data_IF_408857836811
#
_entry.id   IF_408857836811
#
_cell.length_a   1.000
_cell.length_b   1.000
_cell.length_c   1.000
_cell.angle_alpha   90.00
_cell.angle_beta   90.00
_cell.angle_gamma   90.00
#
_symmetry.space_group_name_H-M   'P 1'
#
loop_
_entity.id
_entity.type
_entity.pdbx_description
1 polymer ?
#
# COMPACT_ATOMS: atom_id res chain seq x y z
N UNK A 1 11.58 -10.66 24.56
CA UNK A 1 10.53 -10.12 26.01
C UNK A 1 10.02 -9.20 25.74
N UNK A 2 9.01 -9.18 26.01
CA UNK A 2 8.33 -7.91 25.94
C UNK A 2 8.94 -7.03 27.07
N UNK A 3 9.17 -6.01 26.69
CA UNK A 3 9.28 -4.59 28.42
C UNK A 3 8.27 -4.57 29.15
N UNK A 4 8.39 -5.15 30.30
CA UNK A 4 7.37 -4.96 31.64
C UNK A 4 6.13 -3.69 31.35
N UNK A 5 6.81 -2.57 30.54
CA UNK A 5 5.37 -1.33 30.13
C UNK A 5 4.54 -1.64 29.41
N UNK A 6 5.23 -2.31 28.58
CA UNK A 6 3.90 -2.95 27.37
C UNK A 6 3.42 -4.65 27.87
N UNK A 7 3.86 -5.24 28.52
CA UNK A 7 3.32 -5.96 29.03
C UNK A 7 1.93 -5.82 29.42
N UNK A 8 2.16 -5.05 30.44
CA UNK A 8 1.32 -4.94 31.66
C UNK A 8 0.18 -3.60 31.27
N UNK A 9 0.84 -2.72 29.79
CA UNK A 9 -0.55 -2.02 29.28
C UNK A 9 -1.84 -2.44 29.24
N UNK A 10 -3.05 -2.28 29.75
CA UNK A 10 -4.56 -2.74 29.46
C UNK A 10 -4.75 -1.94 28.31
N UNK A 11 -5.09 -3.02 27.17
CA UNK A 11 -5.41 -1.94 26.22
C UNK A 11 -7.11 -2.70 25.89
N UNK A 12 -7.79 -3.13 26.86
CA UNK A 12 -9.29 -3.57 27.00
C UNK A 12 -10.31 -2.25 26.99
N UNK A 13 -9.89 -1.55 27.37
CA UNK A 13 -10.67 -0.04 27.35
C UNK A 13 -10.89 0.29 26.12
N UNK A 14 -9.61 0.19 25.28
CA UNK A 14 -9.87 1.53 24.22
C UNK A 14 -10.48 0.27 23.14
N UNK A 15 -11.09 -0.69 23.18
CA UNK A 15 -10.86 -1.66 22.44
C UNK A 15 -13.01 -1.56 22.34
N UNK A 16 -13.31 -1.27 23.94
CA UNK A 16 -14.87 -0.48 24.15
C UNK A 16 -14.87 0.77 24.30
N UNK A 17 -16.26 0.83 24.43
CA UNK A 17 -16.71 2.34 24.38
C UNK A 17 -16.61 3.39 25.44
N UNK A 18 -16.03 2.74 26.24
CA UNK A 18 -15.32 3.52 27.66
C UNK A 18 -14.84 4.98 27.44
N UNK A 19 -15.54 6.13 27.38
CA UNK A 19 -15.36 7.28 27.40
C UNK A 19 -13.93 7.93 28.43
N UNK A 20 -13.94 7.31 29.65
CA UNK A 20 -13.17 7.92 30.47
C UNK A 20 -11.76 7.26 30.07
N UNK A 21 -11.70 6.11 29.69
CA UNK A 21 -10.19 5.44 29.90
C UNK A 21 -9.46 6.21 28.96
N UNK A 22 -10.19 6.69 27.77
CA UNK A 22 -9.84 8.00 26.35
C UNK A 22 -9.11 8.96 27.55
N UNK A 23 -9.97 9.67 28.28
CA UNK A 23 -9.66 11.48 28.51
C UNK A 23 -8.20 10.82 29.32
N UNK A 24 -8.46 10.12 30.56
CA UNK A 24 -7.19 9.92 31.12
C UNK A 24 -6.11 9.61 30.68
N UNK A 25 -6.14 8.64 29.55
CA UNK A 25 -4.71 8.25 28.74
C UNK A 25 -4.50 9.56 28.01
N UNK A 26 -5.03 10.14 27.23
CA UNK A 26 -4.73 11.05 26.68
C UNK A 26 -4.10 12.37 27.28
N UNK A 27 -4.44 12.55 28.41
CA UNK A 27 -3.54 13.61 29.32
C UNK A 27 -2.10 13.11 29.69
N UNK A 28 -1.82 11.57 29.42
CA UNK A 28 -0.65 10.89 29.80
C UNK A 28 0.25 10.32 28.66
N UNK A 29 -0.48 10.65 27.44
CA UNK A 29 0.07 9.86 26.43
C UNK A 29 1.73 9.27 26.70
N UNK A 30 2.23 7.99 26.38
CA UNK A 30 3.14 7.09 26.28
C UNK A 30 3.91 7.78 24.53
N UNK A 31 5.17 8.08 24.91
CA UNK A 31 5.54 8.39 23.06
C UNK A 31 6.85 7.90 23.46
N UNK A 32 7.32 7.27 22.27
CA UNK A 32 8.69 6.88 22.65
C UNK A 32 9.24 7.88 21.25
N UNK A 33 10.58 8.83 21.37
CA UNK A 33 11.57 9.17 20.65
C UNK A 33 12.21 7.99 20.47
N UNK A 34 12.84 8.21 19.01
CA UNK A 34 14.10 7.18 18.53
C UNK A 34 15.15 8.00 19.06
N UNK A 35 15.99 6.82 20.40
CA UNK A 35 17.06 6.97 20.50
C UNK A 35 18.24 7.72 19.84
N UNK A 36 18.32 8.99 20.21
CA UNK A 36 19.92 9.85 19.45
C UNK A 36 21.04 9.17 20.01
N UNK A 37 20.96 7.77 20.64
CA UNK A 37 22.25 7.43 21.07
C UNK A 37 22.48 6.38 20.05
N UNK A 38 23.29 5.84 19.39
CA UNK A 38 23.80 4.41 18.43
C UNK A 38 24.20 3.47 19.45
N UNK A 39 24.70 4.12 20.76
CA UNK A 39 25.70 2.54 21.54
C UNK A 39 24.70 1.88 22.01
N UNK A 40 23.46 2.21 22.14
CA UNK A 40 22.23 1.45 23.02
C UNK A 40 21.49 0.16 22.62
N UNK A 41 21.89 0.08 21.09
CA UNK A 41 21.16 -1.21 20.58
C UNK A 41 22.17 -2.21 19.71
N UNK A 42 22.31 -3.13 20.58
CA UNK A 42 23.03 -3.95 20.21
C UNK A 42 22.17 -4.25 18.52
N UNK A 43 22.91 -4.59 17.37
CA UNK A 43 22.29 -5.05 15.90
C UNK A 43 23.32 -6.16 15.58
N UNK A 44 23.02 -6.99 16.38
CA UNK A 44 23.27 -8.44 15.72
C UNK A 44 21.95 -9.08 15.87
N UNK A 45 21.94 -10.18 14.88
CA UNK A 45 20.90 -11.18 14.61
C UNK A 45 19.97 -11.69 15.77
N UNK A 46 20.56 -11.84 16.86
CA UNK A 46 20.11 -12.48 18.37
C UNK A 46 19.28 -11.24 18.73
N UNK A 47 19.86 -10.16 19.11
CA UNK A 47 19.45 -8.86 19.40
C UNK A 47 18.14 -8.57 18.46
N UNK A 48 18.06 -8.24 17.68
CA UNK A 48 16.76 -7.73 16.27
C UNK A 48 15.88 -8.63 16.61
N UNK A 49 16.59 -10.37 16.84
CA UNK A 49 14.98 -10.98 16.65
C UNK A 49 14.43 -11.51 18.23
N UNK A 50 15.16 -10.72 19.31
CA UNK A 50 14.78 -10.74 20.10
C UNK A 50 13.93 -9.60 21.03
N UNK A 51 14.05 -8.05 20.35
CA UNK A 51 13.76 -7.13 20.22
C UNK A 51 12.52 -6.94 19.66
N UNK A 52 12.23 -7.87 18.31
CA UNK A 52 10.91 -7.64 18.10
C UNK A 52 10.08 -9.03 18.03
N UNK A 53 8.55 -9.00 17.39
CA UNK A 53 8.09 -10.06 17.63
C UNK A 53 7.92 -10.46 16.51
N UNK A 54 9.02 -11.19 15.65
CA UNK A 54 9.22 -11.74 14.10
C UNK A 54 8.68 -13.18 14.58
N UNK A 55 7.35 -13.21 13.95
CA UNK A 55 6.71 -14.64 13.94
C UNK A 55 7.94 -15.67 13.22
N UNK A 56 8.08 -16.90 13.80
CA UNK A 56 9.64 -17.92 13.31
C UNK A 56 8.39 -18.83 12.38
N UNK A 57 7.68 -19.32 12.84
CA UNK A 57 6.84 -20.19 12.43
C UNK A 57 5.53 -20.32 11.56
N UNK A 58 5.52 -21.56 10.64
CA UNK A 58 4.24 -21.48 9.73
C UNK A 58 3.08 -21.64 10.66
N UNK A 59 2.00 -20.41 10.47
CA UNK A 59 0.73 -20.92 10.80
C UNK A 59 0.06 -21.46 10.31
N UNK A 60 -0.47 -20.98 9.09
CA UNK A 60 -0.99 -21.94 8.22
C UNK A 60 -0.36 -22.59 7.22
N UNK A 61 -0.78 -23.33 6.11
CA UNK A 61 -0.24 -23.85 5.27
C UNK A 61 -0.74 -23.00 3.95
N UNK A 62 -1.94 -22.02 4.06
CA UNK A 62 -1.89 -21.15 2.80
C UNK A 62 -1.26 -20.39 3.12
N UNK A 63 -0.41 -19.61 4.13
CA UNK A 63 0.51 -18.78 3.82
C UNK A 63 2.05 -18.96 3.04
N UNK A 64 2.23 -20.36 3.44
CA UNK A 64 3.50 -20.58 2.22
C UNK A 64 2.79 -20.74 0.60
N UNK A 65 1.72 -21.27 0.32
CA UNK A 65 1.26 -21.25 -1.09
C UNK A 65 0.57 -19.79 -1.57
N UNK A 66 0.55 -18.98 -0.56
CA UNK A 66 -0.17 -17.35 -0.78
C UNK A 66 0.39 -16.31 -0.48
N UNK A 67 2.14 -16.03 -0.30
CA UNK A 67 3.07 -15.30 -0.16
C UNK A 67 2.59 -13.69 -0.74
N UNK A 68 2.83 -12.94 -0.07
CA UNK A 68 2.20 -11.57 -0.13
C UNK A 68 4.23 -10.84 -0.59
N UNK A 69 3.95 -9.82 -1.20
CA UNK A 69 5.39 -8.79 -1.18
C UNK A 69 5.08 -7.60 -0.78
N UNK A 70 5.93 -7.18 -0.08
CA UNK A 70 5.66 -5.47 0.13
C UNK A 70 6.79 -4.52 -0.02
N UNK A 71 6.69 -3.59 -0.51
CA UNK A 71 7.53 -2.62 -1.08
C UNK A 71 7.53 -1.25 -0.04
N UNK A 72 8.04 -1.10 0.41
CA UNK A 72 8.22 0.48 1.58
C UNK A 72 9.37 1.37 1.30
N UNK A 73 8.57 2.78 1.39
CA UNK A 73 9.67 3.56 1.66
C UNK A 73 9.47 4.14 2.81
N UNK A 74 11.11 4.18 2.97
CA UNK A 74 11.18 4.12 5.28
C UNK A 74 11.96 5.14 5.46
N UNK A 75 12.02 5.66 6.62
CA UNK A 75 13.24 6.35 7.47
C UNK A 75 12.49 5.82 8.67
N UNK A 76 11.94 5.12 9.46
CA UNK A 76 11.97 4.56 10.84
C UNK A 76 11.50 3.06 10.35
N UNK A 77 11.70 2.51 11.65
CA UNK A 77 11.88 0.56 11.68
C UNK A 77 10.40 -0.08 11.28
N UNK A 78 10.31 -0.62 10.15
CA UNK A 78 9.29 -1.30 9.55
C UNK A 78 9.19 -2.91 10.91
N UNK A 79 7.51 -3.40 10.77
CA UNK A 79 7.29 -4.69 10.69
C UNK A 79 7.46 -5.64 9.63
N UNK A 80 8.09 -6.92 9.94
CA UNK A 80 7.90 -8.06 9.30
C UNK A 80 7.39 -9.41 9.62
N UNK A 81 7.10 -9.65 8.76
CA UNK A 81 6.44 -11.66 8.75
C UNK A 81 6.98 -12.38 8.25
N UNK A 82 7.19 -13.78 8.49
CA UNK A 82 7.97 -14.91 7.94
C UNK A 82 8.32 -15.45 6.56
N UNK A 83 6.73 -15.16 5.62
CA UNK A 83 6.60 -15.90 4.62
C UNK A 83 6.09 -14.57 3.72
N UNK A 84 6.27 -13.50 3.72
CA UNK A 84 6.18 -12.59 2.89
C UNK A 84 7.56 -12.25 2.74
N UNK A 85 7.60 -11.45 1.83
CA UNK A 85 8.68 -10.48 0.77
C UNK A 85 8.75 -9.09 1.17
N UNK A 86 9.94 -8.88 1.69
CA UNK A 86 9.55 -7.09 2.16
C UNK A 86 11.02 -6.56 0.84
N UNK A 87 10.12 -5.50 0.68
CA UNK A 87 11.92 -4.98 0.13
C UNK A 87 12.11 -3.28 0.44
N UNK A 88 12.51 -2.67 0.99
CA UNK A 88 12.46 -1.39 1.96
C UNK A 88 13.37 -0.90 0.69
N UNK A 89 12.92 0.33 0.29
CA UNK A 89 13.74 1.46 -0.64
C UNK A 89 14.11 2.85 0.44
N UNK A 90 15.37 3.07 0.96
CA UNK A 90 15.72 4.16 1.61
C UNK A 90 15.86 5.63 1.29
N UNK A 91 15.46 6.34 1.96
CA UNK A 91 15.75 7.80 1.38
C UNK A 91 17.19 8.08 1.63
N UNK A 92 17.61 8.46 0.78
CA UNK A 92 19.27 8.44 0.52
C UNK A 92 19.73 10.22 1.87
N UNK A 93 18.81 10.98 2.04
CA UNK A 93 18.87 11.96 2.99
C UNK A 93 18.58 11.05 4.57
N UNK A 94 17.82 9.79 4.50
CA UNK A 94 18.30 9.08 6.16
C UNK A 94 19.19 9.06 6.91
N UNK A 95 19.60 9.01 8.52
CA UNK A 95 20.49 9.05 9.12
C UNK A 95 21.60 7.67 8.84
N UNK A 96 22.67 8.20 8.75
CA UNK A 96 23.72 7.01 8.79
C UNK A 96 23.22 5.86 9.62
N UNK A 97 23.02 6.30 10.78
CA UNK A 97 22.34 5.06 12.37
C UNK A 97 20.78 4.30 11.49
N UNK A 98 20.13 4.94 10.66
CA UNK A 98 19.52 4.39 9.70
C UNK A 98 19.42 3.44 9.18
N UNK A 99 20.44 3.59 7.66
CA UNK A 99 21.12 3.15 7.13
C UNK A 99 21.55 1.55 8.05
N UNK A 100 22.44 2.14 8.67
CA UNK A 100 23.25 0.55 9.23
C UNK A 100 21.81 -0.11 10.09
N UNK A 101 20.92 0.70 10.88
CA UNK A 101 19.73 -0.43 11.24
C UNK A 101 19.15 -1.47 10.10
N UNK A 102 18.99 -0.89 9.18
CA UNK A 102 18.13 -1.38 8.13
C UNK A 102 18.92 -2.25 7.26
N UNK A 103 20.37 -1.98 6.78
CA UNK A 103 20.80 -2.96 6.56
C UNK A 103 21.53 -4.34 7.63
N UNK A 104 21.37 -4.18 8.88
CA UNK A 104 21.30 -5.19 10.12
C UNK A 104 20.14 -5.98 9.74
N UNK A 105 19.25 -5.23 9.45
CA UNK A 105 17.43 -5.81 9.12
C UNK A 105 17.83 -7.05 8.39
N UNK A 106 17.83 -6.67 7.32
CA UNK A 106 18.17 -7.69 5.79
C UNK A 106 19.18 -8.58 6.11
N UNK A 107 20.49 -8.12 6.33
CA UNK A 107 21.34 -9.06 6.86
C UNK A 107 20.63 -10.35 7.71
N UNK A 108 19.50 -10.43 8.64
CA UNK A 108 19.19 -11.02 9.72
C UNK A 108 18.03 -12.13 8.78
N UNK A 109 17.49 -11.24 8.06
CA UNK A 109 15.98 -12.26 7.37
C UNK A 109 16.26 -12.02 5.98
N UNK A 110 16.11 -13.50 5.67
CA UNK A 110 16.35 -14.02 4.11
C UNK A 110 15.27 -13.10 3.23
N UNK A 111 14.30 -12.53 3.70
CA UNK A 111 13.07 -12.53 2.80
C UNK A 111 13.00 -11.11 2.78
N UNK A 112 13.78 -10.22 3.32
CA UNK A 112 14.06 -8.86 3.67
C UNK A 112 15.56 -8.31 2.45
N UNK A 113 14.87 -7.32 1.64
CA UNK A 113 15.35 -6.75 0.35
C UNK A 113 15.48 -5.08 1.11
N UNK A 114 16.86 -4.22 0.88
CA UNK A 114 16.92 -3.20 0.60
C UNK A 114 17.08 -3.01 -0.78
N UNK A 115 17.14 -1.85 -1.49
CA UNK A 115 17.31 -1.45 -3.21
C UNK A 115 18.42 -1.01 -3.24
N UNK A 116 19.29 -1.72 -4.21
CA UNK A 116 20.70 -1.00 -4.86
C UNK A 116 20.84 0.69 -4.81
N UNK A 117 19.91 1.36 -5.49
CA UNK A 117 19.82 2.51 -5.35
C UNK A 117 18.69 3.04 -4.20
N UNK A 118 19.65 4.13 -4.08
CA UNK A 118 18.66 4.69 -3.12
C UNK A 118 18.48 6.35 -3.78
N UNK A 119 17.20 6.76 -3.47
CA UNK A 119 16.79 8.10 -3.76
C UNK A 119 16.44 9.43 -2.65
N UNK A 120 16.65 10.30 -3.15
CA UNK A 120 16.33 12.04 -2.24
C UNK A 120 14.69 11.79 -2.34
N UNK A 121 13.93 11.63 -1.90
CA UNK A 121 12.58 11.44 -1.70
C UNK A 121 11.80 13.11 -1.15
N UNK A 122 10.70 12.94 -1.07
CA UNK A 122 9.95 14.35 -0.62
C UNK A 122 8.70 14.23 -0.52
N UNK A 123 7.92 15.28 0.30
CA UNK A 123 6.91 15.24 0.82
C UNK A 123 5.80 15.45 -0.76
N UNK A 124 6.69 16.13 -1.65
CA UNK A 124 5.72 15.75 -3.15
C UNK A 124 6.07 14.50 -4.02
N UNK A 125 6.24 13.64 -3.89
CA UNK A 125 6.27 12.37 -4.15
C UNK A 125 7.57 11.86 -5.45
N UNK A 126 8.47 13.36 -5.03
CA UNK A 126 9.70 12.89 -6.69
C UNK A 126 10.34 11.50 -5.87
N UNK A 127 10.98 11.14 -7.25
CA UNK A 127 11.37 10.07 -6.51
C UNK A 127 10.32 8.26 -6.36
N UNK A 128 9.78 8.61 -5.66
CA UNK A 128 9.25 7.49 -5.02
C UNK A 128 8.75 6.58 -6.14
N UNK A 129 8.66 6.90 -7.05
CA UNK A 129 7.88 5.48 -7.89
C UNK A 129 9.00 5.26 -8.75
N UNK A 130 10.34 5.62 -8.83
CA UNK A 130 11.83 5.08 -9.01
C UNK A 130 12.17 4.24 -7.85
N UNK A 131 11.95 4.69 -6.91
CA UNK A 131 12.07 3.61 -5.65
C UNK A 131 11.53 2.60 -5.30
N UNK A 132 10.06 2.67 -5.64
CA UNK A 132 8.92 1.27 -5.99
C UNK A 132 9.28 -0.14 -7.46
N UNK A 133 9.83 1.09 -8.00
CA UNK A 133 10.54 0.23 -9.24
C UNK A 133 11.45 -0.80 -8.95
N UNK A 134 12.72 0.33 -8.39
CA UNK A 134 13.61 -0.59 -7.81
C UNK A 134 13.11 -1.76 -6.87
N UNK A 135 12.16 -1.69 -5.99
CA UNK A 135 11.45 -3.10 -5.01
C UNK A 135 10.58 -3.58 -6.37
N UNK A 136 10.31 -3.22 -7.02
CA UNK A 136 9.66 -4.42 -8.02
C UNK A 136 10.35 -5.26 -8.54
N UNK A 137 11.53 -4.57 -9.14
CA UNK A 137 12.43 -5.66 -10.01
C UNK A 137 13.78 -6.45 -9.26
N UNK A 138 13.77 -5.76 -7.56
CA UNK A 138 14.09 -6.77 -6.99
C UNK A 138 13.10 -7.88 -6.58
N UNK A 139 11.89 -7.79 -6.11
CA UNK A 139 11.21 -8.63 -5.64
C UNK A 139 10.46 -9.87 -7.03
N UNK A 140 10.75 -9.38 -8.08
CA UNK A 140 10.16 -10.25 -9.19
C UNK A 140 11.59 -10.94 -9.74
N UNK A 141 12.79 -10.89 -8.69
CA UNK A 141 13.63 -12.12 -8.85
C UNK A 141 13.50 -13.15 -7.75
N UNK A 142 13.04 -12.61 -7.11
CA UNK A 142 12.81 -13.82 -5.61
C UNK A 142 12.23 -15.17 -6.32
N UNK A 143 12.76 -16.40 -6.33
CA UNK A 143 12.24 -17.51 -6.64
C UNK A 143 11.16 -17.99 -6.13
N UNK A 144 10.14 -17.68 -5.41
CA UNK A 144 9.17 -17.99 -4.79
C UNK A 144 8.08 -16.85 -5.48
N UNK A 145 6.90 -17.16 -5.85
CA UNK A 145 6.10 -16.79 -6.60
C UNK A 145 5.19 -16.30 -5.51
N UNK A 146 5.26 -14.75 -5.11
CA UNK A 146 4.13 -14.17 -4.66
C UNK A 146 3.18 -13.62 -5.51
N UNK A 147 1.92 -13.48 -4.62
CA UNK A 147 0.62 -13.46 -5.81
C UNK A 147 0.22 -11.92 -5.51
N UNK A 148 0.43 -10.76 -4.86
CA UNK A 148 0.25 -10.12 -4.60
C UNK A 148 1.48 -8.83 -4.05
N UNK A 149 1.70 -7.61 -4.51
CA UNK A 149 2.68 -6.58 -4.15
C UNK A 149 1.64 -5.63 -3.56
N UNK A 150 2.16 -5.20 -2.29
CA UNK A 150 1.59 -4.04 -1.60
C UNK A 150 2.56 -3.14 -1.51
N UNK A 151 2.41 -1.93 -1.92
CA UNK A 151 3.06 -0.39 -2.05
C UNK A 151 2.62 0.17 -0.61
N UNK A 152 3.63 0.50 -0.01
CA UNK A 152 3.21 0.85 1.46
C UNK A 152 4.33 2.11 2.00
N UNK A 153 3.87 2.95 2.79
CA UNK A 153 5.05 3.96 3.53
C UNK A 153 5.11 3.63 4.45
N UNK A 154 6.06 4.76 5.32
CA UNK A 154 6.86 4.22 6.68
C UNK A 154 5.85 4.20 7.64
N UNK A 155 5.03 5.01 7.98
CA UNK A 155 3.64 4.20 8.99
C UNK A 155 2.49 3.70 8.59
N UNK A 156 2.34 3.14 7.62
CA UNK A 156 1.65 2.60 7.76
C UNK A 156 1.28 1.36 8.34
N UNK A 157 0.22 0.72 9.22
CA UNK A 157 -0.26 -0.46 9.61
C UNK A 157 -0.76 -1.03 9.33
N UNK A 158 -0.95 -2.92 9.06
CA UNK A 158 -1.81 -3.58 8.58
C UNK A 158 -3.11 -3.34 9.84
N UNK A 159 -4.48 -3.59 9.47
CA UNK A 159 -5.49 -3.66 9.68
C UNK A 159 -6.00 -5.21 9.82
N UNK A 160 -5.52 -5.98 8.64
CA UNK A 160 -5.79 -7.58 9.09
C UNK A 160 -4.44 -8.33 9.10
N UNK A 161 -4.79 -9.30 9.82
CA UNK A 161 -3.79 -10.54 9.83
C UNK A 161 -3.53 -11.15 8.34
N UNK A 162 -2.52 -11.78 8.32
CA UNK A 162 -2.08 -12.28 7.41
C UNK A 162 -2.76 -13.03 6.51
N UNK A 163 -3.65 -13.92 7.04
CA UNK A 163 -4.78 -14.94 6.73
C UNK A 163 -5.95 -14.31 5.95
N UNK A 164 -6.33 -13.37 6.76
CA UNK A 164 -7.50 -12.26 6.34
C UNK A 164 -6.67 -11.34 5.01
N UNK A 165 -5.69 -11.18 4.58
CA UNK A 165 -4.90 -10.29 3.70
C UNK A 165 -4.93 -11.33 2.76
N UNK A 166 -4.75 -12.83 2.74
CA UNK A 166 -4.57 -13.71 1.27
C UNK A 166 -6.13 -14.47 1.29
N UNK A 167 -7.07 -13.71 2.21
CA UNK A 167 -8.44 -14.53 1.82
C UNK A 167 -8.85 -13.33 1.13
N UNK A 168 -8.95 -12.18 0.77
CA UNK A 168 -8.80 -10.74 0.71
C UNK A 168 -8.31 -11.03 -0.72
N UNK A 169 -7.36 -11.04 -1.19
CA UNK A 169 -6.55 -11.32 -2.72
C UNK A 169 -6.90 -12.16 -3.08
N UNK A 170 -7.44 -13.47 -2.63
CA UNK A 170 -8.12 -14.50 -3.04
C UNK A 170 -9.53 -14.30 -3.80
N UNK A 171 -10.35 -13.78 -3.01
CA UNK A 171 -11.16 -12.92 -3.92
C UNK A 171 -11.51 -11.59 -4.66
N UNK A 172 -10.21 -10.68 -4.75
CA UNK A 172 -9.31 -9.95 -5.92
C UNK A 172 -9.10 -10.71 -6.96
N UNK A 173 -8.78 -11.84 -6.79
CA UNK A 173 -8.60 -12.92 -8.25
C UNK A 173 -7.97 -12.41 -9.21
N UNK A 174 -6.62 -11.67 -8.82
CA UNK A 174 -5.47 -10.98 -9.86
C UNK A 174 -5.71 -9.69 -10.21
N UNK A 175 -7.21 -9.25 -9.57
CA UNK A 175 -7.35 -7.59 -9.64
C UNK A 175 -6.77 -6.44 -8.93
N UNK A 176 -6.16 -5.56 -9.38
CA UNK A 176 -4.65 -4.45 -8.81
C UNK A 176 -5.98 -3.85 -7.89
N UNK A 177 -6.08 -3.29 -6.54
CA UNK A 177 -6.44 -2.32 -5.73
C UNK A 177 -5.92 -1.02 -5.95
N UNK A 178 -6.37 0.02 -6.87
CA UNK A 178 -6.00 0.89 -7.10
C UNK A 178 -6.86 2.40 -6.91
N UNK A 179 -7.25 2.92 -6.54
CA UNK A 179 -7.96 4.03 -6.49
C UNK A 179 -8.27 4.87 -7.85
N UNK A 180 -9.04 5.41 -8.25
CA UNK A 180 -8.93 5.99 -9.88
C UNK A 180 -9.66 7.31 -9.36
N UNK A 181 -9.45 8.54 -9.53
CA UNK A 181 -10.14 9.76 -8.87
C UNK A 181 -9.62 10.80 -9.99
N UNK A 182 -10.34 11.79 -9.94
CA UNK A 182 -10.20 12.45 -10.06
C UNK A 182 -8.59 13.76 -10.79
N UNK A 183 -8.01 13.64 -12.02
CA UNK A 183 -6.58 14.33 -11.89
C UNK A 183 -7.23 16.01 -11.71
N UNK A 184 -6.09 17.06 -11.27
CA UNK A 184 -6.41 18.25 -11.35
C UNK A 184 -5.39 18.28 -12.51
N UNK A 185 -5.58 19.49 -13.06
CA UNK A 185 -5.26 19.76 -14.41
C UNK A 185 -3.81 20.80 -14.25
N UNK A 186 -3.52 20.91 -12.85
CA UNK A 186 -2.51 21.67 -12.12
C UNK A 186 -1.14 21.06 -12.19
N UNK A 187 -1.47 19.75 -12.01
CA UNK A 187 -0.41 18.16 -11.54
C UNK A 187 -0.06 17.60 -13.11
N UNK A 188 -0.64 18.40 -14.46
CA UNK A 188 -0.05 17.98 -15.71
C UNK A 188 0.60 18.82 -16.25
N UNK A 189 2.12 18.46 -16.73
CA UNK A 189 2.42 19.41 -17.31
C UNK A 189 2.06 19.58 -18.78
N UNK A 190 1.59 20.89 -19.31
CA UNK A 190 0.83 20.93 -20.30
C UNK A 190 1.84 20.76 -21.68
N UNK A 191 3.18 20.81 -21.50
CA UNK A 191 4.13 20.75 -22.67
C UNK A 191 5.11 19.22 -22.87
N UNK A 192 4.41 18.17 -21.70
CA UNK A 192 4.56 17.08 -21.48
C UNK A 192 4.01 16.68 -23.08
N UNK A 193 4.91 15.95 -23.92
CA UNK A 193 4.28 14.59 -24.86
C UNK A 193 4.04 13.47 -24.04
N UNK A 194 2.76 13.20 -24.22
CA UNK A 194 2.18 11.86 -23.37
C UNK A 194 2.10 10.95 -23.88
N UNK A 195 2.57 10.78 -25.61
CA UNK A 195 2.37 9.71 -26.59
C UNK A 195 2.84 8.74 -25.97
N UNK A 196 2.80 7.30 -26.39
CA UNK A 196 3.60 6.07 -26.24
C UNK A 196 4.72 6.50 -26.94
N UNK A 197 4.88 6.72 -28.00
CA UNK A 197 6.09 7.13 -28.95
C UNK A 197 7.26 8.05 -28.13
N UNK A 198 6.54 8.91 -28.02
CA UNK A 198 7.77 9.87 -26.93
C UNK A 198 8.07 9.21 -25.85
N UNK A 199 7.69 8.68 -25.09
CA UNK A 199 7.90 8.06 -24.06
C UNK A 199 8.48 6.71 -23.84
N UNK A 200 8.61 5.82 -25.39
CA UNK A 200 9.18 4.79 -25.44
C UNK A 200 8.24 3.47 -24.63
N UNK A 201 6.83 3.51 -24.72
CA UNK A 201 6.54 3.17 -22.89
C UNK A 201 6.32 1.50 -23.33
N UNK A 202 6.77 1.17 -24.68
CA UNK A 202 6.74 -0.53 -24.83
C UNK A 202 8.13 -1.01 -24.92
N UNK A 203 8.71 -2.02 -24.97
CA UNK A 203 9.53 -2.51 -25.10
C UNK A 203 9.30 -2.95 -26.42
N UNK A 204 8.14 -3.37 -27.19
CA UNK A 204 7.86 -3.71 -28.41
C UNK A 204 7.85 -2.44 -28.96
N UNK A 205 8.26 -1.60 -29.85
CA UNK A 205 8.28 -0.22 -30.83
C UNK A 205 6.97 -0.04 -31.38
N UNK A 206 6.56 -1.51 -31.66
CA UNK A 206 5.75 -1.35 -32.67
C UNK A 206 4.27 -1.28 -32.08
N UNK A 207 3.84 -1.53 -31.22
CA UNK A 207 2.90 -1.13 -29.91
C UNK A 207 3.02 0.32 -29.78
N UNK A 208 3.90 1.04 -29.71
CA UNK A 208 4.36 2.53 -29.47
C UNK A 208 3.84 2.97 -30.35
N UNK A 209 3.74 2.85 -31.68
CA UNK A 209 3.15 3.57 -33.27
C UNK A 209 1.92 2.68 -33.50
N UNK A 210 1.21 1.65 -32.79
CA UNK A 210 -0.27 1.24 -33.61
C UNK A 210 -0.95 2.68 -33.46
N UNK A 211 -1.54 3.08 -33.94
CA UNK A 211 -2.28 4.26 -33.99
C UNK A 211 -3.65 3.83 -34.58
N UNK A 212 -4.67 4.00 -33.37
CA UNK A 212 -6.55 3.82 -33.89
C UNK A 212 -7.06 4.93 -34.27
N UNK A 213 -7.46 4.91 -35.22
CA UNK A 213 -8.19 5.68 -36.33
C UNK A 213 -7.30 6.59 -36.67
N UNK A 214 -6.11 6.67 -36.87
CA UNK A 214 -5.17 7.68 -37.26
C UNK A 214 -4.06 8.31 -35.95
N UNK A 215 -4.53 8.44 -34.87
CA UNK A 215 -4.26 9.55 -33.89
C UNK A 215 -3.14 7.80 -33.08
N UNK A 216 -2.01 8.98 -32.82
CA UNK A 216 -0.80 7.93 -31.70
C UNK A 216 -1.68 8.14 -30.70
N UNK A 217 -1.36 6.65 -29.96
CA UNK A 217 -1.81 6.28 -28.68
C UNK A 217 -0.88 7.53 -27.83
N UNK A 218 -1.72 7.63 -26.51
CA UNK A 218 -1.64 8.65 -25.94
C UNK A 218 -2.16 8.46 -24.51
N UNK A 219 -1.00 8.14 -23.50
CA UNK A 219 -1.30 7.65 -22.08
C UNK A 219 -1.99 8.57 -21.46
N UNK A 220 -3.32 8.46 -20.99
CA UNK A 220 -4.27 9.24 -20.84
C UNK A 220 -3.77 9.06 -18.69
N UNK A 221 -3.23 10.28 -18.18
CA UNK A 221 -3.31 9.91 -16.76
C UNK A 221 -4.38 10.10 -15.71
N UNK A 222 -4.07 9.61 -14.71
CA UNK A 222 -5.39 9.22 -14.17
C UNK A 222 -4.35 9.32 -12.52
N UNK A 223 -5.12 10.06 -11.55
CA UNK A 223 -4.80 10.23 -10.26
C UNK A 223 -5.28 8.85 -9.37
N UNK A 224 -4.36 8.72 -8.79
CA UNK A 224 -4.49 7.31 -7.31
C UNK A 224 -3.84 7.59 -6.61
N UNK A 225 -4.27 6.81 -5.47
CA UNK A 225 -2.66 7.54 -4.07
C UNK A 225 -1.55 6.25 -4.19
N UNK A 226 -0.77 6.32 -3.76
CA UNK A 226 0.62 5.72 -3.86
C UNK A 226 0.80 4.35 -2.86
N UNK A 227 -0.65 4.11 -1.90
CA UNK A 227 -0.99 3.06 -1.51
C UNK A 227 -1.58 2.40 -2.46
N UNK A 228 -1.09 1.22 -2.57
CA UNK A 228 -1.73 0.37 -3.93
C UNK A 228 -1.15 -1.29 -3.34
N UNK A 229 -2.59 -1.84 -3.56
CA UNK A 229 -2.00 -3.71 -3.61
C UNK A 229 -2.39 -4.17 -5.29
N UNK A 230 -1.10 -4.51 -6.16
CA UNK A 230 -1.08 -5.00 -7.36
C UNK A 230 -0.85 -6.62 -7.34
N UNK A 231 -1.40 -7.26 -8.70
CA UNK A 231 -1.35 -8.24 -8.61
C UNK A 231 0.66 -8.99 -9.07
N UNK A 232 0.54 -10.12 -8.86
CA UNK A 232 2.43 -10.47 -9.82
C UNK A 232 2.11 -10.28 -11.42
N UNK A 233 1.38 -10.64 -11.80
CA UNK A 233 0.85 -10.39 -13.47
C UNK A 233 1.43 -9.06 -13.65
N UNK A 234 0.48 -7.59 -12.17
CA UNK A 234 0.49 -6.51 -13.28
C UNK A 234 2.08 -5.70 -13.35
N UNK A 235 3.19 -6.63 -12.17
CA UNK A 235 4.38 -6.38 -12.07
C UNK A 235 5.33 -7.10 -13.22
N UNK A 236 4.70 -8.27 -13.16
CA UNK A 236 5.74 -9.03 -14.70
C UNK A 236 5.16 -8.54 -15.58
N UNK A 237 3.85 -7.49 -16.16
CA UNK A 237 3.81 -7.07 -17.54
C UNK A 237 4.60 -6.25 -17.56
N UNK A 238 4.95 -5.25 -16.54
CA UNK A 238 5.40 -3.80 -15.72
C UNK A 238 6.78 -3.82 -16.02
N UNK A 239 7.46 -4.85 -15.62
CA UNK A 239 8.95 -5.57 -15.78
C UNK A 239 9.27 -5.91 -17.51
N UNK A 240 8.66 -6.52 -18.01
CA UNK A 240 8.59 -7.26 -18.96
C UNK A 240 8.31 -6.77 -20.36
N UNK A 241 6.83 -6.05 -20.72
CA UNK A 241 6.42 -5.30 -21.59
C UNK A 241 6.49 -4.20 -21.73
N UNK A 242 6.65 -2.93 -20.57
CA UNK A 242 7.25 -1.80 -20.72
C UNK A 242 8.31 -1.43 -20.33
N UNK A 243 8.56 -0.14 -21.05
CA UNK A 243 10.04 0.79 -20.75
C UNK A 243 9.41 1.71 -19.88
N UNK A 244 9.45 2.09 -18.47
CA UNK A 244 8.93 2.63 -17.70
C UNK A 244 10.00 4.15 -17.17
N UNK A 245 10.97 4.04 -18.19
CA UNK A 245 12.12 4.93 -18.06
C UNK A 245 11.91 6.46 -18.09
N UNK A 246 10.46 6.78 -19.55
CA UNK A 246 10.45 7.45 -20.24
C UNK A 246 9.52 8.03 -19.59
N UNK A 247 8.21 7.41 -19.00
CA UNK A 247 7.21 7.62 -18.35
C UNK A 247 7.61 8.16 -16.95
N UNK A 248 8.59 7.60 -16.30
CA UNK A 248 8.50 8.28 -15.02
C UNK A 248 9.91 9.36 -14.87
N UNK A 249 10.52 9.46 -16.02
CA UNK A 249 11.00 10.74 -16.45
C UNK A 249 10.23 11.99 -16.58
N UNK A 250 9.38 11.96 -17.50
CA UNK A 250 8.43 12.74 -17.83
C UNK A 250 7.22 13.14 -16.96
N UNK A 251 7.02 12.08 -15.79
CA UNK A 251 5.98 12.01 -14.85
C UNK A 251 6.60 13.24 -13.64
N UNK A 252 8.13 12.77 -13.33
CA UNK A 252 8.51 13.17 -11.99
C UNK A 252 9.09 14.80 -12.42
N UNK A 253 8.66 15.81 -12.46
CA UNK A 253 9.45 17.16 -13.25
C UNK A 253 9.11 17.84 -11.58
N UNK A 254 10.25 18.86 -11.62
CA UNK A 254 10.51 19.04 -10.30
C UNK A 254 9.62 19.95 -9.72
N UNK A 255 8.94 21.10 -11.00
CA UNK A 255 7.62 21.71 -10.59
C UNK A 255 5.80 21.06 -10.42
N UNK A 256 6.29 20.10 -10.14
CA UNK A 256 4.70 19.29 -10.17
C UNK A 256 4.84 18.55 -8.78
N UNK A 257 3.35 18.67 -8.09
CA UNK A 257 3.34 18.15 -7.00
C UNK A 257 2.94 16.37 -7.30
N UNK A 258 2.79 16.33 -5.89
CA UNK A 258 2.40 14.61 -5.64
C UNK A 258 2.17 13.73 -6.76
N UNK A 259 3.88 13.74 -7.67
CA UNK A 259 3.44 12.64 -8.96
C UNK A 259 4.13 11.61 -8.57
N UNK A 260 4.18 11.15 -7.50
CA UNK A 260 3.63 9.84 -7.47
C UNK A 260 2.54 8.97 -7.49
N UNK A 261 1.08 9.69 -7.15
CA UNK A 261 -0.09 9.66 -6.51
C UNK A 261 -0.40 9.20 -8.80
N UNK A 262 0.31 9.31 -9.93
CA UNK A 262 0.10 9.72 -11.06
C UNK A 262 0.23 8.33 -11.55
N UNK A 263 1.02 7.79 -11.02
CA UNK A 263 2.29 6.39 -11.55
C UNK A 263 1.32 5.00 -11.93
N UNK A 264 0.88 4.58 -10.49
CA UNK A 264 0.14 2.80 -10.42
C UNK A 264 -1.35 3.45 -11.29
N UNK A 265 -1.79 4.96 -10.77
CA UNK A 265 -2.99 5.10 -11.36
C UNK A 265 -3.01 5.03 -13.01
N UNK A 266 -2.50 5.84 -13.88
CA UNK A 266 -2.31 5.60 -15.29
C UNK A 266 -1.88 4.51 -15.24
N UNK A 267 -1.28 3.66 -15.16
CA UNK A 267 -0.71 2.47 -15.85
C UNK A 267 -2.12 1.70 -15.50
N UNK A 268 -2.58 1.35 -14.75
CA UNK A 268 -4.10 0.31 -14.05
C UNK A 268 -5.19 0.85 -15.39
N UNK A 269 -5.41 2.10 -15.09
CA UNK A 269 -6.78 2.55 -15.98
C UNK A 269 -6.41 2.85 -17.44
N UNK A 270 -5.34 2.95 -18.33
CA UNK A 270 -5.01 3.17 -19.50
C UNK A 270 -5.87 1.76 -20.28
N UNK A 271 -6.83 2.15 -20.64
CA UNK A 271 -7.76 0.68 -21.62
C UNK A 271 -6.45 0.33 -22.85
N UNK A 272 -5.57 0.93 -23.33
CA UNK A 272 -4.63 0.84 -24.47
C UNK A 272 -3.34 0.45 -24.11
N UNK A 273 -3.50 0.36 -22.83
CA UNK A 273 -2.01 -0.58 -21.97
C UNK A 273 -1.97 -1.65 -22.04
N UNK A 274 -3.60 -1.71 -21.82
CA UNK A 274 -4.27 -3.74 -21.12
C UNK A 274 -4.07 -4.19 -20.17
N UNK A 275 -3.02 -3.47 -18.99
CA UNK A 275 -2.32 -3.84 -18.06
C UNK A 275 -3.10 -5.14 -16.89
N UNK A 276 -2.99 -6.25 -16.88
CA UNK A 276 -3.34 -7.59 -16.35
C UNK A 276 -3.89 -7.03 -14.76
N UNK A 277 -5.36 -7.38 -14.56
CA UNK A 277 -5.99 -6.90 -12.93
C UNK A 277 -6.50 -5.08 -13.37
N UNK A 278 -5.98 -4.96 -14.28
CA UNK A 278 -6.44 -3.52 -14.82
C UNK A 278 -8.00 -3.11 -14.65
N UNK A 279 -8.01 -1.95 -14.26
CA UNK A 279 -9.91 -1.08 -14.60
C UNK A 279 -9.73 -0.01 -15.67
N UNK A 280 -11.51 0.51 -16.19
CA UNK A 280 -11.02 0.99 -17.29
C UNK A 280 -11.37 2.69 -17.37
N UNK A 281 -11.07 2.77 -18.22
CA UNK A 281 -11.08 4.33 -18.28
C UNK A 281 -12.11 5.13 -18.90
N UNK A 282 -13.15 4.20 -19.44
CA UNK A 282 -14.60 4.19 -19.25
C UNK A 282 -15.21 4.75 -18.43
N UNK A 283 -15.21 4.02 -16.91
CA UNK A 283 -15.95 4.25 -15.86
C UNK A 283 -15.50 5.70 -15.11
N UNK A 284 -14.00 5.81 -15.75
CA UNK A 284 -13.65 7.34 -15.00
C UNK A 284 -14.15 8.28 -15.70
N UNK A 285 -14.01 8.10 -17.17
CA UNK A 285 -15.08 9.49 -18.03
C UNK A 285 -15.90 9.51 -17.55
N UNK A 286 -16.55 8.48 -17.27
CA UNK A 286 -18.10 8.71 -16.78
C UNK A 286 -18.37 9.49 -15.25
N UNK A 287 -17.27 9.90 -14.70
CA UNK A 287 -16.82 10.34 -13.67
C UNK A 287 -17.56 9.26 -12.21
N UNK A 288 -17.58 7.83 -12.48
CA UNK A 288 -17.51 6.98 -11.93
C UNK A 288 -15.86 6.52 -11.00
N UNK A 289 -15.20 7.43 -10.02
CA UNK A 289 -14.47 7.44 -9.38
C UNK A 289 -14.62 6.33 -8.00
N UNK A 290 -14.05 5.83 -7.88
CA UNK A 290 -13.66 5.18 -7.08
C UNK A 290 -12.31 4.83 -6.12
N UNK A 291 -12.23 5.02 -4.84
CA UNK A 291 -11.39 4.71 -3.71
C UNK A 291 -10.90 3.03 -3.56
N UNK A 292 -9.45 2.83 -3.30
CA UNK A 292 -9.13 1.70 -3.24
C UNK A 292 -9.45 1.25 -1.97
N UNK A 293 -9.33 -0.06 -1.47
CA UNK A 293 -9.33 -1.23 -0.42
C UNK A 293 -8.31 -1.04 0.37
N UNK A 294 -6.83 -1.21 -0.19
CA UNK A 294 -5.87 -1.14 0.37
C UNK A 294 -5.49 -0.58 2.01
N UNK A 295 -5.91 0.97 1.87
CA UNK A 295 -5.72 1.80 2.97
C UNK A 295 -6.59 2.72 3.29
N UNK A 296 -6.79 2.73 4.81
CA UNK A 296 -7.51 3.59 5.42
C UNK A 296 -6.58 4.97 5.76
N UNK A 297 -7.11 6.36 5.53
CA UNK A 297 -6.45 7.72 5.69
C UNK A 297 -7.73 8.39 6.09
N UNK A 298 -7.71 9.38 6.95
CA UNK A 298 -8.49 9.74 7.53
C UNK A 298 -7.26 11.61 7.25
N UNK A 299 -8.54 11.97 6.25
CA UNK A 299 -7.65 13.31 6.16
C UNK A 299 -8.19 14.75 6.88
N UNK A 300 -7.71 15.63 6.74
CA UNK A 300 -8.14 16.79 7.63
C UNK A 300 -8.99 17.24 7.62
N UNK A 301 -10.24 17.10 6.40
CA UNK A 301 -11.45 17.72 6.47
C UNK A 301 -12.19 16.72 6.67
N UNK A 302 -11.70 15.81 7.11
CA UNK A 302 -12.70 14.96 8.35
C UNK A 302 -12.59 15.40 9.92
N UNK A 303 -13.10 14.19 10.48
CA UNK A 303 -13.39 14.44 12.25
C UNK A 303 -11.98 13.64 12.28
N UNK A 304 -11.12 13.85 13.03
CA UNK A 304 -9.85 13.45 13.63
C UNK A 304 -10.25 13.37 15.04
N UNK A 305 -10.46 11.98 15.66
CA UNK A 305 -10.56 12.09 17.11
C UNK A 305 -9.81 12.26 18.32
N UNK A 306 -8.17 12.36 17.86
CA UNK A 306 -7.19 12.35 18.92
C UNK A 306 -6.93 14.32 18.73
N UNK A 307 -7.17 14.70 17.01
CA UNK A 307 -7.48 16.21 16.76
C UNK A 307 -5.72 16.52 16.52
N UNK A 308 -4.80 15.07 15.77
CA UNK A 308 -3.75 15.38 15.39
C UNK A 308 -3.49 14.92 14.47
N UNK A 309 -2.66 15.78 13.88
CA UNK A 309 -2.41 16.03 11.79
C UNK A 309 -1.19 15.80 11.79
N UNK A 310 -0.94 14.99 10.90
CA UNK A 310 0.48 15.37 10.04
C UNK A 310 0.37 14.91 8.67
N UNK A 311 1.39 16.07 7.73
CA UNK A 311 0.82 16.41 6.33
C UNK A 311 -0.80 15.94 5.76
N UNK A 312 -1.36 16.83 6.75
CA UNK A 312 -2.99 16.49 6.56
C UNK A 312 -3.47 15.22 6.72
N UNK A 313 -2.83 14.39 7.08
CA UNK A 313 -3.59 12.80 7.77
C UNK A 313 -4.11 12.85 9.13
N UNK A 314 -4.89 12.33 9.68
CA UNK A 314 -5.26 11.92 10.77
C UNK A 314 -3.90 10.90 11.60
N UNK A 315 -3.72 11.28 12.67
CA UNK A 315 -2.32 10.09 13.19
C UNK A 315 -3.40 9.25 14.18
N UNK A 316 -3.98 8.19 13.58
CA UNK A 316 -4.49 7.23 14.72
C UNK A 316 -3.96 6.85 15.96
N UNK A 317 -4.72 6.93 16.93
CA UNK A 317 -4.07 6.51 18.45
C UNK A 317 -5.28 5.98 18.85
N UNK A 318 -5.18 5.73 20.47
CA UNK A 318 -6.39 4.76 21.02
C UNK A 318 -7.59 4.97 20.87
N UNK A 319 -8.09 6.40 20.83
CA UNK A 319 -9.35 6.38 20.48
C UNK A 319 -9.94 6.14 18.82
N UNK A 320 -9.27 5.50 18.66
CA UNK A 320 -9.72 4.61 17.08
C UNK A 320 -9.30 3.57 16.76
N UNK A 321 -8.96 2.78 17.90
CA UNK A 321 -8.45 1.56 17.94
C UNK A 321 -9.69 0.58 17.44
N UNK A 322 -10.69 0.64 18.30
CA UNK A 322 -12.39 0.46 18.51
C UNK A 322 -12.65 0.29 16.57
N UNK A 323 -12.52 1.73 15.96
CA UNK A 323 -13.01 1.96 14.60
C UNK A 323 -11.75 0.85 13.67
N UNK A 324 -10.62 0.95 13.71
CA UNK A 324 -9.85 0.65 12.89
C UNK A 324 -10.01 -1.16 13.24
N UNK A 325 -10.32 -1.40 13.96
CA UNK A 325 -10.96 -3.23 14.56
C UNK A 325 -12.33 -3.49 13.60
N UNK A 326 -12.20 -2.96 12.87
CA UNK A 326 -13.83 -3.21 12.11
C UNK A 326 -14.39 -2.17 10.59
N UNK A 327 -13.12 -1.57 10.30
CA UNK A 327 -13.29 -1.37 8.89
C UNK A 327 -12.77 -2.02 8.10
N UNK A 328 -13.31 -2.34 6.57
CA UNK A 328 -12.90 -3.09 5.74
C UNK A 328 -11.32 -3.24 4.59
N UNK A 329 -11.04 -2.34 5.00
CA UNK A 329 -9.52 -1.82 4.75
C UNK A 329 -8.16 -2.19 5.08
N UNK A 330 -7.45 -2.53 3.78
CA UNK A 330 -6.32 -3.39 4.61
C UNK A 330 -5.48 -2.86 5.15
N UNK A 331 -4.93 -1.95 5.33
CA UNK A 331 -4.05 -0.88 5.84
C UNK A 331 -4.41 0.36 6.51
N UNK A 332 -3.73 1.11 7.37
CA UNK A 332 -4.06 2.19 7.72
C UNK A 332 -2.93 3.59 8.26
N UNK A 333 -3.17 4.54 7.40
CA UNK A 333 -2.42 5.30 7.34
C UNK A 333 -2.72 6.79 8.38
N UNK A 334 -2.42 7.32 9.40
CA UNK A 334 -0.60 6.33 10.00
C UNK A 334 -0.84 5.95 11.29
N UNK A 335 -0.29 5.25 11.81
CA UNK A 335 -0.13 5.36 13.78
C UNK A 335 1.69 5.89 13.89
N UNK A 336 2.10 6.69 14.58
CA UNK A 336 3.37 7.26 14.83
C UNK A 336 3.27 7.06 16.23
N UNK A 337 3.94 6.14 16.67
CA UNK A 337 4.88 5.96 18.22
C UNK A 337 5.43 6.73 19.08
N UNK A 338 6.45 8.21 17.98
CA UNK A 338 6.20 8.90 19.00
C UNK A 338 5.12 10.23 18.98
N UNK A 339 3.80 9.93 18.62
CA UNK A 339 2.72 10.13 19.56
C UNK A 339 1.99 9.57 20.41
N UNK A 340 1.45 8.50 19.51
CA UNK A 340 1.07 7.53 20.45
C UNK A 340 1.46 6.09 20.07
N UNK A 341 2.44 5.85 21.96
CA UNK A 341 2.77 4.49 21.48
C UNK A 341 2.01 3.28 21.76
N UNK A 342 0.90 4.03 22.91
CA UNK A 342 -0.17 2.77 23.52
C UNK A 342 -0.89 1.96 22.49
N UNK A 343 -1.02 3.12 21.26
CA UNK A 343 -2.09 2.88 20.34
C UNK A 343 -1.16 1.86 19.09
N UNK A 344 -0.47 1.79 18.98
CA UNK A 344 0.64 0.85 18.00
C UNK A 344 0.84 -0.41 19.43
N UNK A 345 1.38 -0.64 20.14
CA UNK A 345 1.22 -1.56 21.57
C UNK A 345 -0.24 -2.18 21.13
N UNK A 346 -1.45 -1.68 21.59
CA UNK A 346 -2.49 -2.25 21.69
C UNK A 346 -3.16 -3.00 20.29
N UNK A 347 -2.80 -1.79 19.14
CA UNK A 347 -3.24 -2.50 18.11
C UNK A 347 -2.35 -3.74 17.30
N UNK A 348 -0.86 -4.10 18.17
CA UNK A 348 -0.29 -4.70 17.93
C UNK A 348 -0.72 -6.26 18.17
N UNK A 349 -1.37 -6.00 19.85
CA UNK A 349 -1.62 -6.80 20.86
C UNK A 349 -3.28 -7.34 20.03
N UNK A 350 -4.09 -6.40 19.39
CA UNK A 350 -5.08 -6.86 18.37
C UNK A 350 -5.12 -7.80 17.69
N UNK A 351 -3.96 -7.73 16.62
CA UNK A 351 -3.62 -8.08 15.31
C UNK A 351 -2.73 -9.80 16.17
N UNK A 352 -2.07 -9.79 16.75
CA UNK A 352 -1.83 -10.90 17.65
C UNK A 352 -3.19 -11.98 18.27
N UNK A 353 -3.58 -11.39 18.83
CA UNK A 353 -4.94 -12.19 19.34
C UNK A 353 -5.68 -12.26 18.27
N UNK A 354 -5.92 -11.63 17.16
CA UNK A 354 -6.63 -12.08 16.24
C UNK A 354 -5.95 -13.26 15.49
N UNK A 355 -4.53 -13.34 15.12
CA UNK A 355 -3.68 -14.56 14.69
C UNK A 355 -3.26 -15.56 15.52
N UNK A 356 -3.40 -15.79 16.38
CA UNK A 356 -3.25 -16.81 17.78
C UNK A 356 -4.15 -17.32 18.16
N UNK A 357 -4.89 -16.59 18.95
CA UNK A 357 -6.24 -16.86 19.28
C UNK A 357 -7.62 -17.00 19.05
N UNK A 358 -8.50 -16.02 18.24
CA UNK A 358 -9.38 -15.93 17.77
C UNK A 358 -9.72 -16.52 16.17
N UNK A 359 -8.61 -16.56 15.57
CA UNK A 359 -8.34 -17.13 14.52
C UNK A 359 -9.79 -17.53 13.27
N UNK A 360 -10.25 -16.78 13.35
CA UNK A 360 -11.21 -16.35 12.78
C UNK A 360 -11.55 -15.79 11.31
N UNK A 361 -11.47 -15.86 9.87
CA UNK A 361 -12.12 -15.39 8.71
C UNK A 361 -13.84 -14.73 9.06
N UNK A 362 -14.29 -15.28 9.76
CA UNK A 362 -15.95 -14.89 10.00
C UNK A 362 -16.06 -13.63 10.38
N UNK A 363 -15.00 -12.51 10.52
CA UNK A 363 -14.94 -11.08 10.39
C UNK A 363 -15.20 -10.69 9.30
N UNK A 364 -14.38 -11.16 7.92
CA UNK A 364 -14.72 -10.91 6.68
C UNK A 364 -16.18 -10.78 6.13
N UNK A 365 -16.30 -10.13 5.63
CA UNK A 365 -18.08 -9.54 4.63
C UNK A 365 -17.14 -9.80 3.63
N UNK A 366 -17.58 -11.31 2.39
CA UNK A 366 -17.05 -11.01 0.90
C UNK A 366 -17.47 -10.38 0.21
N UNK A 367 -18.36 -10.05 0.24
CA UNK A 367 -19.65 -8.91 -0.76
C UNK A 367 -19.07 -7.57 -0.79
N UNK A 368 -18.34 -6.92 0.40
CA UNK A 368 -17.68 -5.73 0.50
C UNK A 368 -16.65 -5.97 -0.20
N UNK A 369 -15.71 -6.85 -0.76
CA UNK A 369 -14.83 -6.64 -1.31
C UNK A 369 -15.09 -7.58 -3.05
N UNK A 370 -16.23 -8.63 -3.39
CA UNK A 370 -16.11 -9.08 -4.59
C UNK A 370 -16.98 -7.85 -5.31
N UNK A 371 -18.33 -7.35 -4.52
CA UNK A 371 -18.59 -5.84 -5.16
C UNK A 371 -17.85 -4.45 -5.26
N UNK A 372 -16.44 -4.56 -4.71
CA UNK A 372 -15.75 -3.26 -5.35
C UNK A 372 -15.81 -3.02 -7.19
N UNK A 373 -16.14 -1.86 -7.86
CA UNK A 373 -16.32 -1.75 -9.10
C UNK A 373 -14.80 -2.44 -9.96
N UNK A 374 -13.64 -2.60 -9.29
CA UNK A 374 -12.54 -2.99 -10.23
C UNK A 374 -12.35 -4.28 -10.42
N UNK A 375 -13.04 -4.95 -9.11
CA UNK A 375 -13.12 -6.42 -8.99
C UNK A 375 -14.27 -7.22 -9.62
N UNK A 376 -15.94 -6.82 -9.91
CA UNK A 376 -16.45 -6.72 -10.82
C UNK A 376 -16.32 -6.79 -11.86
N UNK A 377 -15.39 -5.26 -12.70
CA UNK A 377 -14.64 -5.02 -14.26
C UNK A 377 -14.47 -6.88 -14.72
N UNK A 378 -13.21 -6.93 -13.54
CA UNK A 378 -12.27 -8.07 -14.03
C UNK A 378 -12.96 -9.29 -13.84
N UNK A 379 -13.49 -9.32 -12.92
CA UNK A 379 -14.95 -10.79 -12.98
C UNK A 379 -15.51 -10.81 -14.35
N UNK A 380 -16.03 -9.71 -14.60
CA UNK A 380 -17.01 -10.52 -15.46
C UNK A 380 -16.62 -10.20 -17.02
N UNK A 381 -14.77 -9.42 -17.07
CA UNK A 381 -14.07 -9.30 -18.16
C UNK A 381 -13.45 -11.03 -18.15
N UNK A 382 -13.02 -11.45 -17.32
CA UNK A 382 -12.70 -12.88 -17.39
C UNK A 382 -13.60 -13.85 -17.65
N UNK A 383 -14.97 -13.57 -16.93
CA UNK A 383 -16.07 -14.58 -17.25
C UNK A 383 -16.05 -14.82 -18.69
N UNK A 384 -16.38 -13.26 -19.38
CA UNK A 384 -17.19 -13.60 -20.88
C UNK A 384 -16.10 -12.90 -21.75
N UNK A 385 -14.76 -12.88 -21.71
CA UNK A 385 -13.77 -13.05 -22.13
C UNK A 385 -13.62 -12.44 -24.02
N UNK A 386 -14.03 -12.62 -24.58
CA UNK A 386 -13.95 -11.86 -26.12
C UNK A 386 -15.36 -11.44 -25.98
N UNK A 387 -16.70 -11.83 -25.52
CA UNK A 387 -17.87 -11.68 -25.23
C UNK A 387 -18.05 -10.67 -24.81
N UNK A 388 -16.69 -9.94 -24.20
CA UNK A 388 -17.12 -8.50 -22.68
C UNK A 388 -17.25 -7.34 -23.73
N UNK A 389 -18.47 -6.44 -23.22
CA UNK A 389 -18.66 -5.58 -24.24
C UNK A 389 -18.81 -4.13 -23.26
N UNK A 390 -17.74 -3.57 -23.32
CA UNK A 390 -17.51 -2.23 -22.24
C UNK A 390 -18.52 -1.25 -21.81
N UNK A 391 -19.69 -1.45 -23.03
CA UNK A 391 -20.35 -0.37 -22.91
C UNK A 391 -21.45 -0.78 -22.21
N UNK A 392 -21.72 -1.99 -22.28
CA UNK A 392 -22.91 -2.67 -21.06
C UNK A 392 -22.39 -3.10 -19.79
N UNK A 393 -20.97 -2.77 -19.24
CA UNK A 393 -20.30 -2.21 -17.52
C UNK A 393 -21.56 -1.66 -17.26
N UNK A 394 -21.40 -1.82 -16.02
CA UNK A 394 -22.25 -1.30 -14.93
C UNK A 394 -20.90 -0.66 -13.85
N UNK A 395 -20.84 0.69 -13.78
CA UNK A 395 -19.59 1.43 -13.05
C UNK A 395 -19.87 1.28 -11.47
N UNK A 396 -21.67 1.65 -11.80
CA UNK A 396 -21.99 2.08 -10.48
C UNK A 396 -22.54 0.63 -9.78
N UNK A 397 -22.42 0.43 -8.12
CA UNK A 397 -23.72 -0.49 -7.68
C UNK A 397 -24.88 -0.04 -7.44
N UNK A 398 -25.69 -1.35 -7.94
CA UNK A 398 -27.30 -0.78 -8.44
C UNK A 398 -27.71 -0.11 -7.05
N UNK A 399 -27.12 -0.54 -5.66
CA UNK A 399 -27.96 -0.48 -4.84
C UNK A 399 -27.70 1.00 -3.90
N UNK A 400 -26.62 1.67 -4.22
CA UNK A 400 -26.06 3.16 -4.22
C UNK A 400 -26.76 4.17 -4.23
N UNK A 401 -27.96 3.83 -5.29
CA UNK A 401 -28.80 4.53 -6.62
C UNK A 401 -30.36 4.95 -5.44
N UNK A 402 -30.18 4.29 -3.70
CA UNK A 402 -31.42 4.46 -2.82
C UNK A 402 -31.34 5.30 -1.61
N UNK A 403 -30.05 6.12 -1.61
CA UNK A 403 -30.01 6.61 -0.25
C UNK A 403 -28.98 8.19 -0.73
N UNK A 404 -29.55 8.64 -1.63
CA UNK A 404 -29.11 10.50 -1.81
C UNK A 404 -30.53 11.32 -0.97
#
# INVERSE_FOLDING_TARGET
MEPKEIAEFNCTPFFSEHKYAFSSYAKNRIRIRDPKDEAALPMNCNSIRRRAYFQTDDLYPEEAEFPIAFARTVYTLPLTLPHNFYCYALDSKSTPLFHKRMRALADCFPNVFLTDVEFSMDRHGHNMSYSYHQCMMILSKVEFKWKYLVLLQNYDIPLKTNQELIQIFKWFNGTNDIASVKLQPARIDPKANWTFEAMHLFRNETRNRVSHNGHKPVLPLTKSWDFVSVSRAMIDFMLEELDLRGFMRTLDQEHLLDVDEQFMGTLNSADAVDAPGGYTRFCYEKEFYHSQMTILVIWSREKCSPGFYRHHNCIFSVEQLKMLSTVPQLFGNKVMPSYDFGAAVCWYKELSRRTHVDRGLHRLKSEVYLNLPHVRFNRERNRLGSKFNINEFECKLKDEASNR
#
